data_IF_566228120216
#
_entry.id   IF_566228120216
#
_cell.length_a   1.000
_cell.length_b   1.000
_cell.length_c   1.000
_cell.angle_alpha   90.00
_cell.angle_beta   90.00
_cell.angle_gamma   90.00
#
_symmetry.space_group_name_H-M   'P 1'
#
loop_
_entity.id
_entity.type
_entity.pdbx_description
1 polymer ?
#
# COMPACT_ATOMS: atom_id res chain seq x y z
N UNK A 1 47.15 -35.49 -49.20
CA UNK A 1 45.87 -34.87 -49.13
C UNK A 1 44.75 -35.06 -47.36
N UNK A 2 44.84 -34.45 -46.56
CA UNK A 2 43.68 -35.09 -45.60
C UNK A 2 43.73 -33.28 -44.25
N UNK A 3 42.81 -33.22 -45.18
CA UNK A 3 41.99 -31.77 -44.80
C UNK A 3 41.33 -31.30 -43.18
N UNK A 4 41.99 -31.55 -42.17
CA UNK A 4 41.74 -31.31 -40.74
C UNK A 4 40.73 -30.70 -40.54
N UNK A 5 39.60 -30.42 -40.43
CA UNK A 5 38.44 -29.17 -40.17
C UNK A 5 38.45 -29.84 -38.77
N UNK A 6 38.64 -28.37 -37.83
CA UNK A 6 38.82 -28.19 -36.36
C UNK A 6 37.24 -28.10 -36.67
N UNK A 7 36.35 -28.82 -35.97
CA UNK A 7 34.80 -28.28 -35.68
C UNK A 7 34.94 -27.19 -34.83
N UNK A 8 34.41 -25.89 -34.66
CA UNK A 8 34.36 -24.96 -33.69
C UNK A 8 32.97 -25.46 -32.65
N UNK A 9 33.53 -25.73 -31.71
CA UNK A 9 32.60 -26.32 -30.48
C UNK A 9 31.90 -25.28 -30.31
N UNK A 10 30.89 -24.49 -31.06
CA UNK A 10 29.68 -23.54 -30.10
C UNK A 10 28.97 -23.89 -28.70
N UNK A 11 29.87 -23.75 -27.30
CA UNK A 11 29.03 -23.30 -26.37
C UNK A 11 27.93 -22.42 -26.89
N UNK A 12 26.81 -23.46 -26.56
CA UNK A 12 25.51 -22.99 -26.14
C UNK A 12 25.14 -22.48 -24.70
N UNK A 13 25.75 -20.90 -24.53
CA UNK A 13 25.04 -20.79 -23.08
C UNK A 13 23.67 -20.86 -23.11
N UNK A 14 23.32 -21.95 -21.99
CA UNK A 14 21.84 -22.20 -21.62
C UNK A 14 21.36 -21.04 -21.08
N UNK A 15 19.95 -20.52 -21.12
CA UNK A 15 19.63 -19.31 -21.23
C UNK A 15 18.57 -19.79 -19.69
N UNK A 16 19.32 -19.98 -18.43
CA UNK A 16 17.94 -20.03 -17.26
C UNK A 16 17.84 -18.75 -17.11
N UNK A 17 16.21 -19.14 -17.11
CA UNK A 17 15.30 -18.27 -16.43
C UNK A 17 15.78 -17.24 -15.22
N UNK A 18 15.65 -15.96 -15.19
CA UNK A 18 16.01 -15.50 -13.88
C UNK A 18 14.72 -15.91 -12.53
N UNK A 19 15.51 -17.00 -11.74
CA UNK A 19 14.88 -17.25 -10.64
C UNK A 19 14.24 -16.13 -10.00
N UNK A 20 12.68 -15.36 -10.21
CA UNK A 20 12.10 -14.55 -9.17
C UNK A 20 12.44 -14.84 -7.68
N UNK A 21 12.25 -13.75 -7.55
CA UNK A 21 11.97 -13.76 -5.58
C UNK A 21 10.70 -14.51 -5.00
N UNK A 22 10.30 -15.42 -4.75
CA UNK A 22 8.95 -15.77 -3.86
C UNK A 22 8.52 -14.37 -3.71
N UNK A 23 6.87 -14.23 -3.64
CA UNK A 23 6.78 -13.05 -3.40
C UNK A 23 7.03 -12.90 -1.42
N UNK A 24 6.40 -13.97 -1.34
CA UNK A 24 6.12 -14.15 0.56
C UNK A 24 7.40 -13.21 0.80
N UNK A 25 8.78 -13.98 0.24
CA UNK A 25 10.28 -13.73 0.37
C UNK A 25 10.07 -11.82 0.43
N UNK A 26 9.43 -11.60 -0.60
CA UNK A 26 9.36 -9.61 -1.61
C UNK A 26 8.94 -9.65 -0.39
N UNK A 27 7.92 -9.57 -0.52
CA UNK A 27 7.20 -9.39 1.21
C UNK A 27 7.63 -9.00 2.18
N UNK A 28 8.64 -9.96 2.73
CA UNK A 28 9.19 -9.75 3.82
C UNK A 28 10.27 -8.83 4.41
N UNK A 29 11.11 -8.81 2.83
CA UNK A 29 11.90 -7.78 2.45
C UNK A 29 11.28 -6.60 2.28
N UNK A 30 10.27 -6.17 1.94
CA UNK A 30 9.84 -5.40 2.10
C UNK A 30 9.21 -4.41 4.00
N UNK A 31 9.30 -5.23 4.65
CA UNK A 31 8.69 -5.53 5.71
C UNK A 31 10.05 -5.04 6.53
N UNK A 32 10.99 -5.90 6.45
CA UNK A 32 12.63 -5.36 6.97
C UNK A 32 12.91 -4.50 6.75
N UNK A 33 12.51 -3.50 5.21
CA UNK A 33 13.07 -2.65 4.96
C UNK A 33 12.68 -1.16 5.92
N UNK A 34 11.10 -1.46 5.92
CA UNK A 34 10.54 -0.42 6.65
C UNK A 34 10.34 -0.88 8.22
N UNK A 35 10.65 -1.75 8.70
CA UNK A 35 10.74 -1.88 10.45
C UNK A 35 12.62 -1.31 10.93
N UNK A 36 13.70 -1.67 9.99
CA UNK A 36 14.75 -1.08 10.07
C UNK A 36 14.80 0.13 10.13
N UNK A 37 13.84 0.57 8.91
CA UNK A 37 14.15 2.30 8.33
C UNK A 37 13.27 3.19 9.80
N UNK A 38 12.30 2.30 10.53
CA UNK A 38 11.51 3.14 11.51
C UNK A 38 12.00 3.19 12.73
N UNK A 39 12.84 1.79 13.01
CA UNK A 39 14.00 1.86 14.13
C UNK A 39 15.18 2.61 13.42
N UNK A 40 16.05 2.97 13.17
CA UNK A 40 16.55 3.64 12.63
C UNK A 40 16.86 5.21 13.08
N UNK A 41 15.48 5.55 12.44
CA UNK A 41 14.60 6.94 12.87
C UNK A 41 14.19 7.13 13.96
N UNK A 42 14.04 6.21 14.93
CA UNK A 42 13.73 6.49 16.12
C UNK A 42 14.49 6.55 16.74
N UNK A 43 15.86 5.67 16.93
CA UNK A 43 17.05 5.63 17.60
C UNK A 43 17.90 6.55 17.53
N UNK A 44 17.35 7.29 16.10
CA UNK A 44 19.14 8.67 16.31
C UNK A 44 18.08 9.92 16.60
N UNK A 45 16.45 9.79 16.32
CA UNK A 45 15.93 10.94 17.40
C UNK A 45 16.17 10.72 18.55
N UNK A 46 16.31 9.58 19.19
CA UNK A 46 16.33 9.82 20.34
C UNK A 46 17.89 9.93 21.76
N UNK A 47 18.54 9.62 20.27
CA UNK A 47 19.73 10.24 20.64
C UNK A 47 20.09 11.86 20.51
N UNK A 48 19.57 12.48 19.67
CA UNK A 48 19.79 13.68 19.23
C UNK A 48 19.36 14.28 20.35
N UNK A 49 17.84 14.11 21.10
CA UNK A 49 16.99 14.85 22.24
C UNK A 49 17.82 14.55 22.84
N UNK A 50 18.54 13.31 23.68
CA UNK A 50 19.84 13.40 24.30
C UNK A 50 20.85 14.11 24.32
N UNK A 51 21.73 14.22 23.60
CA UNK A 51 22.46 15.16 23.27
C UNK A 51 22.16 16.56 23.56
N UNK A 52 21.01 17.32 22.95
CA UNK A 52 20.20 18.41 23.36
C UNK A 52 20.19 18.89 24.72
N UNK A 53 19.55 17.88 25.21
CA UNK A 53 19.23 18.04 26.79
C UNK A 53 21.02 18.05 27.31
N UNK A 54 21.77 17.92 26.78
CA UNK A 54 23.14 17.50 27.90
C UNK A 54 23.53 18.66 27.34
N UNK A 55 23.66 19.55 26.63
CA UNK A 55 24.24 20.57 25.54
C UNK A 55 25.22 20.25 24.82
N UNK A 56 25.04 18.92 24.03
CA UNK A 56 26.18 18.37 23.41
C UNK A 56 25.73 19.06 21.92
N UNK A 57 26.31 19.74 21.13
CA UNK A 57 26.32 19.95 19.70
C UNK A 57 25.97 18.91 18.62
N UNK A 58 25.56 18.65 17.31
CA UNK A 58 24.72 17.64 16.79
C UNK A 58 26.60 17.93 16.11
N UNK A 59 27.22 19.03 15.67
CA UNK A 59 28.57 19.11 15.21
C UNK A 59 29.69 18.56 15.58
N UNK A 60 29.24 18.53 17.12
CA UNK A 60 30.16 17.23 18.53
C UNK A 60 30.01 16.23 17.92
N UNK A 61 29.15 15.47 17.94
CA UNK A 61 28.79 14.10 17.54
C UNK A 61 29.32 14.02 16.27
N UNK A 62 29.33 15.04 15.35
CA UNK A 62 30.24 14.45 13.87
C UNK A 62 31.74 14.38 14.16
N UNK A 63 32.17 15.59 14.58
CA UNK A 63 33.97 16.14 14.79
C UNK A 63 34.01 15.92 15.72
N UNK A 64 33.75 15.13 17.24
CA UNK A 64 34.56 15.05 17.79
C UNK A 64 34.38 13.22 18.62
N UNK A 65 33.04 13.18 18.38
CA UNK A 65 32.74 11.54 19.01
C UNK A 65 32.64 9.97 18.14
N UNK A 66 32.76 10.96 16.61
CA UNK A 66 32.38 9.66 15.15
C UNK A 66 30.88 8.84 15.35
N UNK A 67 29.99 9.11 15.80
CA UNK A 67 29.08 8.56 15.62
C UNK A 67 28.46 8.72 14.59
N UNK A 68 28.40 10.10 13.81
CA UNK A 68 27.96 9.98 12.42
C UNK A 68 28.14 8.34 11.54
N UNK A 69 29.28 8.05 11.80
CA UNK A 69 29.96 7.02 11.19
C UNK A 69 28.73 5.81 11.08
N UNK A 70 28.57 5.33 12.48
CA UNK A 70 27.57 4.13 13.12
C UNK A 70 25.89 4.45 12.34
N UNK A 71 25.91 5.83 12.23
CA UNK A 71 24.05 5.95 11.71
C UNK A 71 24.41 5.74 9.75
N UNK A 72 25.23 6.33 9.63
CA UNK A 72 25.36 5.59 7.75
C UNK A 72 25.46 4.36 7.75
N UNK A 73 26.17 3.33 8.77
CA UNK A 73 26.38 1.93 8.42
C UNK A 73 25.07 1.82 8.51
N UNK A 74 23.60 2.03 9.38
CA UNK A 74 22.45 1.43 9.42
C UNK A 74 21.88 2.07 8.44
N UNK A 75 22.07 2.98 7.82
CA UNK A 75 21.24 3.27 6.22
C UNK A 75 22.17 2.21 5.17
N UNK A 76 23.61 2.02 5.58
CA UNK A 76 23.85 0.94 4.23
C UNK A 76 22.86 -0.58 4.05
N UNK A 77 22.19 -0.78 5.36
CA UNK A 77 21.44 -2.22 5.15
C UNK A 77 20.39 -2.17 4.63
N UNK A 78 19.71 -1.08 4.91
CA UNK A 78 18.64 -0.46 4.33
C UNK A 78 18.85 -0.58 2.66
N UNK A 79 19.82 0.49 2.14
CA UNK A 79 20.22 0.24 0.66
C UNK A 79 21.00 -0.53 0.29
N UNK A 80 21.23 -1.76 1.11
CA UNK A 80 21.59 -3.42 0.57
C UNK A 80 19.88 -3.62 0.16
N UNK A 81 18.86 -3.82 0.90
CA UNK A 81 17.38 -4.40 0.92
C UNK A 81 16.98 -3.68 -0.44
N UNK A 82 17.21 -2.12 -0.70
CA UNK A 82 16.70 -1.34 -1.47
C UNK A 82 16.89 -2.07 -3.15
N UNK A 83 18.20 -2.20 -3.13
CA UNK A 83 19.24 -2.38 -3.83
C UNK A 83 18.96 -4.08 -4.66
N UNK A 84 18.62 -4.57 -3.69
CA UNK A 84 17.85 -6.30 -4.20
C UNK A 84 16.29 -5.81 -4.46
N UNK A 85 15.74 -5.23 -3.89
CA UNK A 85 14.32 -4.73 -4.36
C UNK A 85 14.56 -4.20 -5.68
N UNK A 86 15.34 -3.33 -6.58
CA UNK A 86 15.44 -2.37 -7.35
C UNK A 86 15.80 -4.17 -8.58
N UNK A 87 16.88 -4.68 -8.49
CA UNK A 87 17.04 -5.58 -9.15
C UNK A 87 15.49 -6.88 -9.56
N UNK A 88 14.72 -6.77 -8.60
CA UNK A 88 13.69 -7.92 -8.28
C UNK A 88 12.58 -7.40 -9.15
N UNK A 89 12.13 -6.06 -9.18
CA UNK A 89 10.89 -5.55 -9.24
C UNK A 89 11.15 -5.12 -11.18
N UNK A 90 12.36 -4.58 -11.35
CA UNK A 90 12.26 -4.66 -12.92
C UNK A 90 11.97 -5.88 -13.41
N UNK A 91 11.97 -7.26 -12.78
CA UNK A 91 11.24 -7.90 -14.07
C UNK A 91 10.08 -8.56 -14.31
N UNK A 92 9.06 -7.39 -13.60
CA UNK A 92 7.70 -7.18 -13.74
C UNK A 92 7.16 -6.63 -14.05
N UNK A 93 6.34 -6.86 -15.43
CA UNK A 93 5.92 -5.89 -16.64
C UNK A 93 5.32 -4.51 -15.78
N UNK A 94 4.49 -5.04 -15.13
CA UNK A 94 3.85 -3.74 -14.62
C UNK A 94 4.52 -2.61 -13.62
N UNK A 95 6.00 -3.17 -13.24
CA UNK A 95 6.83 -2.28 -12.52
C UNK A 95 7.47 -1.18 -13.88
N UNK A 96 7.63 -2.02 -15.07
CA UNK A 96 8.34 -1.45 -16.55
C UNK A 96 7.12 -0.12 -16.96
N UNK A 97 6.42 -0.89 -17.26
CA UNK A 97 4.97 -0.21 -17.69
C UNK A 97 4.21 0.75 -17.33
N UNK A 98 4.88 0.57 -15.70
CA UNK A 98 3.27 1.68 -14.86
C UNK A 98 3.90 2.15 -13.71
N UNK A 99 4.57 1.47 -12.98
CA UNK A 99 4.52 2.22 -11.43
C UNK A 99 5.84 2.54 -11.51
N UNK A 100 7.03 2.74 -12.41
CA UNK A 100 8.25 3.25 -12.33
C UNK A 100 8.16 4.97 -12.74
N UNK A 101 6.96 5.17 -13.61
CA UNK A 101 6.23 6.46 -14.22
C UNK A 101 5.77 7.14 -13.57
N UNK A 102 5.47 6.89 -11.96
CA UNK A 102 4.48 7.57 -11.16
C UNK A 102 5.72 8.07 -9.99
N UNK A 103 5.22 9.51 -9.85
CA UNK A 103 6.19 10.11 -9.01
C UNK A 103 5.79 9.82 -7.71
N UNK A 104 6.91 9.25 -6.62
CA UNK A 104 6.62 9.08 -5.57
C UNK A 104 6.46 7.80 -5.33
N UNK A 105 6.16 6.91 -6.23
CA UNK A 105 6.83 5.14 -6.22
C UNK A 105 7.51 5.32 -6.71
N UNK A 106 8.38 4.56 -5.61
CA UNK A 106 9.65 3.76 -5.92
C UNK A 106 10.07 2.17 -6.02
N UNK A 107 10.84 1.26 -6.10
CA UNK A 107 11.16 -0.15 -6.26
C UNK A 107 10.44 -0.17 -4.91
N UNK A 108 10.68 -0.14 -3.33
CA UNK A 108 9.90 -0.48 -2.47
C UNK A 108 8.47 -1.04 -2.27
N UNK A 109 8.29 0.76 -2.98
CA UNK A 109 6.82 0.52 -3.04
C UNK A 109 5.71 -0.09 -3.69
N UNK A 110 6.64 -0.05 -5.40
CA UNK A 110 6.44 -0.94 -5.96
C UNK A 110 6.53 -2.83 -5.95
N UNK A 111 7.26 -3.33 -5.04
CA UNK A 111 7.67 -4.26 -4.34
C UNK A 111 6.26 -5.03 -3.84
N UNK A 112 6.45 -3.61 -2.59
CA UNK A 112 5.25 -4.29 -1.93
C UNK A 112 3.86 -4.04 -2.29
N UNK A 113 3.56 -3.35 -3.57
CA UNK A 113 2.09 -3.66 -4.28
C UNK A 113 2.45 -5.39 -4.81
N UNK A 114 3.26 -5.65 -5.43
CA UNK A 114 3.25 -6.87 -6.15
C UNK A 114 3.39 -7.81 -5.13
N UNK A 115 3.97 -7.34 -4.47
CA UNK A 115 3.81 -8.97 -3.40
C UNK A 115 2.86 -9.29 -2.60
N UNK A 116 1.96 -7.97 -2.85
CA UNK A 116 0.97 -7.74 -1.14
C UNK A 116 -0.27 -8.22 -2.15
N UNK A 117 -0.30 -8.01 -3.67
CA UNK A 117 -1.57 -8.25 -4.50
C UNK A 117 -1.47 -9.67 -5.10
N UNK A 118 -0.21 -9.72 -5.24
CA UNK A 118 0.07 -11.49 -5.96
C UNK A 118 -0.49 -11.32 -7.84
N UNK A 119 -1.37 -11.78 -7.92
CA UNK A 119 -2.57 -12.19 -8.95
C UNK A 119 -3.17 -11.00 -9.14
N UNK A 120 -3.53 -10.22 -10.02
CA UNK A 120 -4.15 -9.34 -10.21
C UNK A 120 -6.02 -9.90 -10.67
N UNK A 121 -5.85 -11.45 -11.53
CA UNK A 121 -6.96 -12.29 -11.53
C UNK A 121 -8.08 -12.00 -10.59
N UNK A 122 -7.59 -12.73 -9.30
CA UNK A 122 -8.30 -12.46 -8.03
C UNK A 122 -8.72 -11.53 -7.87
N UNK A 123 -8.86 -10.46 -8.12
CA UNK A 123 -9.55 -9.22 -8.44
C UNK A 123 -10.75 -8.74 -9.52
N UNK A 124 -11.46 -9.19 -9.73
CA UNK A 124 -12.55 -8.96 -10.77
C UNK A 124 -13.45 -7.90 -11.17
N UNK A 125 -12.81 -6.96 -10.14
CA UNK A 125 -13.41 -5.16 -9.63
C UNK A 125 -12.84 -4.96 -8.94
N UNK A 126 -12.62 -3.51 -9.60
CA UNK A 126 -11.84 -2.49 -8.37
C UNK A 126 -12.54 -2.54 -7.10
N UNK A 127 -13.45 -2.68 -6.54
CA UNK A 127 -14.49 -3.22 -5.77
C UNK A 127 -13.70 -3.86 -4.69
N UNK A 128 -13.11 -4.89 -5.18
CA UNK A 128 -13.07 -6.42 -4.23
C UNK A 128 -11.37 -5.74 -4.31
N UNK A 129 -10.79 -5.44 -4.86
CA UNK A 129 -9.65 -4.98 -4.58
C UNK A 129 -9.26 -3.88 -3.72
N UNK A 130 -10.14 -3.15 -3.75
CA UNK A 130 -10.75 -1.94 -2.21
C UNK A 130 -10.87 -2.55 -1.15
N UNK A 131 -11.76 -3.68 -1.45
CA UNK A 131 -12.02 -4.26 0.00
C UNK A 131 -10.87 -5.37 0.67
N UNK A 132 -10.05 -5.68 -0.59
CA UNK A 132 -9.19 -6.58 0.36
C UNK A 132 -7.81 -5.35 0.96
N UNK A 133 -7.46 -4.33 0.29
CA UNK A 133 -6.69 -3.24 0.40
C UNK A 133 -7.26 -2.57 1.86
N UNK A 134 -8.25 -3.00 2.25
CA UNK A 134 -8.56 -1.91 3.46
C UNK A 134 -9.97 -0.88 3.26
N UNK A 135 -9.93 -0.18 1.61
CA UNK A 135 -10.12 0.84 1.16
C UNK A 135 -11.61 0.78 0.75
N UNK A 136 -12.39 -0.36 1.18
CA UNK A 136 -13.76 -0.27 0.75
C UNK A 136 -14.54 -0.30 2.00
N UNK A 137 -15.86 -0.76 2.21
CA UNK A 137 -16.64 -1.00 3.27
C UNK A 137 -17.15 -1.53 4.22
N UNK A 138 -17.47 -1.76 4.97
CA UNK A 138 -18.39 -2.68 5.65
C UNK A 138 -19.43 -2.58 5.67
N UNK A 139 -20.45 -3.26 6.52
CA UNK A 139 -22.04 -3.47 6.71
C UNK A 139 -22.25 -3.43 8.00
N UNK A 140 -22.93 -2.41 8.59
CA UNK A 140 -23.21 -2.46 9.84
C UNK A 140 -25.14 -2.91 10.03
N UNK A 141 -25.30 -3.69 11.02
CA UNK A 141 -26.96 -3.73 10.69
C UNK A 141 -27.29 -2.63 12.36
N UNK A 142 -28.74 -2.18 12.05
CA UNK A 142 -28.93 -0.78 12.87
C UNK A 142 -29.66 -1.80 13.67
N UNK A 143 -30.34 -2.66 13.72
CA UNK A 143 -31.48 -3.42 14.73
C UNK A 143 -30.47 -4.43 15.51
N UNK A 144 -29.75 -5.19 15.03
CA UNK A 144 -28.67 -5.92 15.93
C UNK A 144 -27.53 -5.42 16.59
N UNK A 145 -27.32 -4.09 16.03
CA UNK A 145 -26.20 -2.79 16.70
C UNK A 145 -24.85 -3.44 16.26
N UNK A 146 -24.30 -4.09 15.24
CA UNK A 146 -23.23 -5.27 15.03
C UNK A 146 -22.87 -5.06 13.49
N UNK A 147 -21.58 -4.89 13.40
CA UNK A 147 -21.40 -5.21 11.97
C UNK A 147 -21.52 -6.31 11.28
N UNK A 148 -21.96 -7.00 10.20
CA UNK A 148 -21.62 -8.11 9.54
C UNK A 148 -21.02 -9.31 9.74
N UNK A 149 -21.44 -10.09 9.48
CA UNK A 149 -20.12 -11.02 9.71
C UNK A 149 -20.35 -12.23 9.15
N UNK A 150 -19.38 -13.16 8.89
CA UNK A 150 -19.20 -14.75 8.83
C UNK A 150 -18.89 -15.54 9.65
N UNK A 151 -19.13 -16.51 10.41
CA UNK A 151 -18.82 -17.12 11.60
C UNK A 151 -17.54 -18.27 10.84
N UNK A 152 -16.28 -18.62 11.01
CA UNK A 152 -15.48 -18.84 10.42
C UNK A 152 -14.66 -19.71 11.73
N UNK A 153 -14.12 -21.13 11.07
CA UNK A 153 -13.59 -22.26 11.96
C UNK A 153 -11.91 -21.83 11.59
N UNK A 154 -11.30 -21.95 12.67
CA UNK A 154 -9.98 -21.93 12.51
C UNK A 154 -9.31 -23.65 13.51
N UNK A 155 -8.59 -23.67 13.09
CA UNK A 155 -7.75 -25.29 13.52
C UNK A 155 -6.48 -24.96 13.85
N UNK A 156 -6.08 -24.75 15.69
CA UNK A 156 -4.83 -24.09 16.15
C UNK A 156 -4.18 -25.64 16.23
N UNK A 157 -2.88 -25.22 16.29
CA UNK A 157 -1.57 -26.28 16.10
C UNK A 157 -1.58 -27.90 16.65
N UNK A 158 -2.67 -27.57 17.29
CA UNK A 158 -2.51 -29.16 18.45
C UNK A 158 -3.80 -29.62 17.70
N UNK A 159 -4.47 -29.15 16.52
CA UNK A 159 -6.23 -29.62 15.81
C UNK A 159 -7.18 -28.79 16.61
N UNK A 160 -7.32 -28.11 17.56
CA UNK A 160 -8.97 -28.05 18.08
C UNK A 160 -8.97 -26.44 17.15
N UNK A 161 -10.72 -27.07 16.90
CA UNK A 161 -11.22 -26.00 16.53
C UNK A 161 -11.99 -24.71 17.41
N UNK A 162 -11.79 -23.91 16.71
CA UNK A 162 -12.10 -22.48 17.36
C UNK A 162 -13.43 -21.90 16.38
N UNK A 163 -14.38 -21.06 17.20
CA UNK A 163 -15.11 -20.11 16.20
C UNK A 163 -14.78 -18.26 16.22
N UNK A 164 -14.50 -17.99 15.32
CA UNK A 164 -14.45 -16.55 15.11
C UNK A 164 -15.31 -15.82 14.22
N UNK A 165 -15.51 -14.74 14.53
CA UNK A 165 -16.50 -14.09 13.73
C UNK A 165 -15.88 -13.03 12.76
N UNK A 166 -15.57 -13.33 11.37
CA UNK A 166 -15.14 -11.97 10.16
C UNK A 166 -15.97 -11.50 9.41
N UNK A 167 -15.59 -10.01 9.59
CA UNK A 167 -16.38 -8.96 8.83
C UNK A 167 -16.78 -9.53 7.46
N UNK A 168 -17.93 -9.15 6.90
CA UNK A 168 -18.10 -9.70 5.75
C UNK A 168 -19.48 -9.04 5.46
N UNK A 169 -19.25 -7.54 4.39
CA UNK A 169 -20.22 -6.96 4.10
C UNK A 169 -21.59 -7.67 3.16
N UNK A 170 -22.73 -8.02 4.15
CA UNK A 170 -23.72 -8.43 3.97
C UNK A 170 -24.96 -7.56 3.39
N UNK A 171 -25.82 -7.47 2.75
CA UNK A 171 -26.28 -6.49 1.92
C UNK A 171 -28.07 -6.17 2.86
N UNK A 172 -27.90 -7.20 3.75
CA UNK A 172 -28.93 -7.49 4.70
C UNK A 172 -28.17 -8.49 5.73
N UNK A 173 -28.83 -8.27 7.16
CA UNK A 173 -27.72 -8.63 8.59
C UNK A 173 -28.21 -9.90 8.18
N UNK A 174 -27.18 -11.22 8.34
CA UNK A 174 -27.04 -12.44 8.24
C UNK A 174 -28.00 -13.27 9.71
N UNK A 175 -28.29 -12.25 10.85
CA UNK A 175 -28.89 -12.74 12.03
C UNK A 175 -30.48 -12.76 12.11
N UNK A 176 -31.02 -10.76 11.61
CA UNK A 176 -32.33 -10.63 11.68
C UNK A 176 -32.79 -9.83 9.82
N UNK A 177 -31.64 -10.27 8.87
CA UNK A 177 -32.41 -9.65 7.50
C UNK A 177 -32.47 -8.04 7.74
N UNK A 178 -32.83 -7.36 8.01
CA UNK A 178 -32.49 -6.59 7.88
C UNK A 178 -31.40 -5.33 7.19
N UNK A 179 -31.96 -4.38 6.47
CA UNK A 179 -31.23 -3.53 5.47
C UNK A 179 -30.24 -2.97 6.33
N UNK A 180 -28.84 -3.15 5.61
CA UNK A 180 -27.57 -3.04 6.09
C UNK A 180 -27.50 -1.45 6.13
N UNK A 181 -26.14 -0.93 6.42
CA UNK A 181 -25.86 0.72 6.37
C UNK A 181 -24.36 0.59 6.04
N UNK A 182 -23.71 1.03 4.94
CA UNK A 182 -22.18 0.87 5.24
C UNK A 182 -21.87 1.87 5.64
N UNK A 183 -20.15 0.65 6.55
CA UNK A 183 -19.24 1.77 7.59
C UNK A 183 -17.94 1.69 6.96
N UNK A 184 -17.20 2.70 7.05
CA UNK A 184 -15.67 2.37 6.97
C UNK A 184 -15.39 1.24 7.15
N UNK A 185 -14.28 0.69 6.75
CA UNK A 185 -13.45 -0.68 6.97
C UNK A 185 -12.65 -0.32 8.33
N UNK A 186 -12.61 -0.75 9.44
CA UNK A 186 -12.10 -0.49 10.66
C UNK A 186 -12.08 -1.43 11.22
N UNK A 187 -11.00 -1.68 12.40
CA UNK A 187 -10.78 -2.91 13.43
C UNK A 187 -11.58 -3.11 14.66
N UNK A 188 -12.35 -3.92 14.63
CA UNK A 188 -13.78 -3.86 15.48
C UNK A 188 -13.35 -5.05 16.75
N UNK A 189 -13.62 -4.66 17.55
CA UNK A 189 -13.29 -5.39 18.74
C UNK A 189 -14.35 -6.38 18.81
N UNK A 190 -13.76 -8.09 18.69
CA UNK A 190 -14.45 -9.04 18.73
C UNK A 190 -14.62 -9.50 17.19
N UNK A 191 -14.17 -8.76 16.11
CA UNK A 191 -14.26 -9.25 15.05
C UNK A 191 -12.67 -9.34 14.40
N UNK A 192 -12.72 -10.21 13.70
CA UNK A 192 -11.62 -10.46 12.48
C UNK A 192 -11.63 -9.58 11.33
N UNK A 193 -10.63 -8.78 11.04
CA UNK A 193 -10.57 -7.95 9.99
C UNK A 193 -10.52 -9.04 8.50
N UNK A 194 -11.28 -7.92 7.56
CA UNK A 194 -11.49 -8.55 5.58
C UNK A 194 -10.62 -8.15 5.10
N UNK A 195 -9.73 -7.57 5.64
CA UNK A 195 -8.52 -6.75 4.59
C UNK A 195 -6.97 -7.33 4.66
N UNK A 196 -6.73 -7.40 4.11
CA UNK A 196 -4.95 -7.22 4.09
C UNK A 196 -4.71 -6.69 5.30
N UNK A 197 -3.97 -6.54 6.52
CA UNK A 197 -3.10 -5.56 7.29
C UNK A 197 -2.05 -4.68 6.58
N UNK A 198 -1.01 -5.54 6.16
CA UNK A 198 -0.13 -5.04 5.31
C UNK A 198 -0.35 -4.13 3.88
N UNK A 199 -1.36 -4.95 3.14
CA UNK A 199 -1.64 -3.63 2.09
C UNK A 199 -2.28 -2.63 2.48
N UNK A 200 -3.42 -2.73 3.41
CA UNK A 200 -3.93 -1.44 4.32
C UNK A 200 -2.80 -0.21 4.76
N UNK A 201 -1.43 -0.65 5.67
CA UNK A 201 -0.46 0.15 5.65
C UNK A 201 0.57 0.43 4.42
N UNK A 202 0.70 -0.21 3.49
CA UNK A 202 0.99 0.00 2.23
C UNK A 202 0.51 1.40 1.81
N UNK A 203 -0.74 1.17 1.06
CA UNK A 203 -1.57 2.36 1.13
C UNK A 203 -1.32 3.28 1.47
N UNK A 204 -1.07 2.82 2.82
CA UNK A 204 -1.30 5.00 3.99
C UNK A 204 0.17 5.25 3.73
N UNK A 205 1.43 4.25 3.13
CA UNK A 205 2.67 4.90 2.79
C UNK A 205 2.53 5.83 1.79
N UNK A 206 1.68 5.23 0.70
CA UNK A 206 1.32 5.56 -1.20
C UNK A 206 0.91 7.19 -0.59
N UNK A 207 -0.03 7.08 0.07
CA UNK A 207 -1.11 8.33 -0.09
C UNK A 207 0.37 9.18 0.89
N UNK A 208 1.35 9.49 1.81
CA UNK A 208 1.81 9.86 1.97
C UNK A 208 3.16 10.24 1.14
N UNK A 209 3.11 9.40 0.22
CA UNK A 209 4.56 9.90 -0.61
C UNK A 209 4.00 10.57 -1.62
N UNK A 210 2.74 10.42 -1.92
CA UNK A 210 2.40 11.48 -2.53
C UNK A 210 1.94 12.35 -2.73
N UNK A 211 1.45 12.46 -1.22
CA UNK A 211 1.29 14.32 -0.19
C UNK A 211 2.77 15.05 -0.56
N UNK A 212 4.07 14.16 -0.34
CA UNK A 212 5.37 14.81 -0.44
C UNK A 212 6.22 15.17 -1.73
N UNK A 213 5.49 15.14 -2.88
CA UNK A 213 5.72 15.00 -4.09
C UNK A 213 5.30 16.84 -4.47
N UNK A 214 6.17 17.35 -5.67
CA UNK A 214 5.86 18.69 -6.22
C UNK A 214 4.67 18.49 -7.02
N UNK A 215 3.71 19.44 -6.69
CA UNK A 215 2.56 19.54 -7.99
C UNK A 215 2.75 19.24 -8.97
N UNK A 216 3.78 20.74 -9.51
CA UNK A 216 4.30 20.58 -11.00
C UNK A 216 4.63 19.41 -11.86
N UNK A 217 5.35 18.18 -10.93
CA UNK A 217 5.63 16.99 -11.59
C UNK A 217 4.83 15.86 -11.15
N UNK A 218 4.04 15.77 -10.49
CA UNK A 218 3.19 14.37 -9.75
C UNK A 218 1.82 14.84 -9.70
N UNK A 219 0.92 13.99 -11.12
CA UNK A 219 -0.13 14.34 -11.05
C UNK A 219 -1.54 13.63 -9.84
N UNK A 220 -0.97 12.52 -9.15
CA UNK A 220 -1.48 12.01 -7.39
C UNK A 220 -1.59 13.61 -6.84
N UNK A 221 -0.33 14.02 -6.84
CA UNK A 221 -0.42 15.03 -5.88
C UNK A 221 -1.34 16.40 -6.40
N UNK A 222 -1.59 16.03 -7.40
CA UNK A 222 -2.52 17.45 -7.71
C UNK A 222 -4.11 17.11 -7.66
N UNK A 223 -4.41 15.71 -7.99
CA UNK A 223 -5.73 14.95 -7.32
C UNK A 223 -6.12 15.05 -5.70
N UNK A 224 -4.98 15.14 -5.38
CA UNK A 224 -4.84 15.28 -3.71
C UNK A 224 -5.12 16.64 -3.05
N UNK A 225 -4.91 17.54 -3.81
CA UNK A 225 -4.81 18.77 -3.39
C UNK A 225 -6.27 19.28 -4.00
N UNK A 226 -6.67 18.59 -4.99
CA UNK A 226 -7.96 19.22 -5.48
C UNK A 226 -9.27 18.85 -4.43
N UNK A 227 -9.08 17.13 -4.33
CA UNK A 227 -9.71 17.06 -3.25
C UNK A 227 -9.72 17.75 -1.42
N UNK A 228 -8.41 18.40 -1.18
CA UNK A 228 -8.13 19.36 -0.58
C UNK A 228 -9.06 20.54 -0.36
N UNK A 229 -8.79 21.23 -1.87
CA UNK A 229 -9.34 22.24 -2.01
C UNK A 229 -11.11 22.10 -1.95
N UNK A 230 -11.68 21.03 -2.47
CA UNK A 230 -12.91 20.78 -2.66
C UNK A 230 -13.68 20.40 -1.30
N UNK A 231 -12.87 19.71 -0.53
CA UNK A 231 -13.28 19.53 1.06
C UNK A 231 -13.26 20.64 1.87
N UNK A 232 -12.20 21.52 1.94
CA UNK A 232 -12.17 22.93 2.45
C UNK A 232 -13.44 23.61 1.99
N UNK A 233 -13.60 23.63 0.97
CA UNK A 233 -14.60 24.86 0.29
C UNK A 233 -16.27 23.91 0.92
N UNK A 234 -16.00 22.95 0.99
CA UNK A 234 -17.80 22.29 1.39
C UNK A 234 -17.51 22.10 2.88
N UNK A 235 -16.41 22.35 3.96
CA UNK A 235 -16.30 22.17 4.99
C UNK A 235 -15.13 23.31 5.97
N UNK A 236 -15.71 24.81 5.34
CA UNK A 236 -14.56 25.81 6.00
C UNK A 236 -13.88 25.77 7.70
N UNK A 237 -14.99 25.13 8.29
CA UNK A 237 -14.77 25.40 9.39
C UNK A 237 -15.02 23.91 10.48
N UNK A 238 -14.44 24.20 11.79
CA UNK A 238 -14.19 23.14 12.47
C UNK A 238 -15.43 22.69 13.34
N UNK A 239 -15.95 21.74 12.59
CA UNK A 239 -17.88 21.38 13.11
C UNK A 239 -17.65 20.24 14.56
N UNK A 240 -18.25 20.38 15.40
CA UNK A 240 -18.58 19.67 16.38
C UNK A 240 -19.82 19.37 16.24
N UNK A 241 -20.05 17.75 16.25
CA UNK A 241 -21.53 17.17 16.43
C UNK A 241 -21.57 15.84 17.38
N UNK A 242 -22.55 16.16 18.20
CA UNK A 242 -22.34 14.94 19.25
C UNK A 242 -21.62 15.21 20.22
N UNK A 243 -20.63 15.79 20.94
CA UNK A 243 -19.31 15.95 21.28
C UNK A 243 -18.39 15.67 21.01
N UNK A 244 -18.36 15.10 19.37
CA UNK A 244 -17.31 14.57 18.90
C UNK A 244 -17.04 15.71 17.62
N UNK A 245 -15.50 15.82 17.47
CA UNK A 245 -14.99 16.32 15.98
C UNK A 245 -15.53 15.89 14.67
N UNK A 246 -16.55 16.32 13.90
CA UNK A 246 -16.57 15.40 12.77
C UNK A 246 -16.29 16.12 11.69
N UNK A 247 -15.21 17.41 11.35
CA UNK A 247 -14.34 17.77 10.57
C UNK A 247 -13.36 18.79 11.25
N UNK A 248 -12.09 18.49 10.95
CA UNK A 248 -11.09 19.07 10.84
C UNK A 248 -10.07 18.98 10.15
N UNK A 249 -9.10 19.63 10.00
CA UNK A 249 -8.04 19.60 9.42
C UNK A 249 -7.68 17.81 8.84
N UNK A 250 -7.01 17.14 10.07
CA UNK A 250 -6.58 16.02 10.15
C UNK A 250 -7.46 15.28 9.25
N UNK A 251 -8.64 14.95 9.57
CA UNK A 251 -10.04 14.61 8.80
C UNK A 251 -10.30 14.63 7.41
N UNK A 252 -10.14 15.74 7.30
CA UNK A 252 -9.91 16.11 5.81
C UNK A 252 -8.87 15.80 5.02
N UNK A 253 -7.33 15.79 5.51
CA UNK A 253 -6.13 15.59 4.55
C UNK A 253 -6.47 13.85 4.78
N UNK A 254 -6.58 13.09 5.94
CA UNK A 254 -6.99 11.97 5.51
C UNK A 254 -7.56 11.51 4.51
N UNK A 255 -9.38 11.92 4.56
CA UNK A 255 -10.00 11.72 3.55
C UNK A 255 -9.92 12.39 1.67
N UNK A 256 -8.57 12.94 2.16
CA UNK A 256 -8.31 13.42 0.70
C UNK A 256 -7.32 12.50 0.62
N UNK A 257 -6.57 12.02 1.47
CA UNK A 257 -5.35 11.18 0.38
C UNK A 257 -5.77 9.41 0.56
N UNK A 258 -6.57 9.06 0.78
CA UNK A 258 -7.55 8.18 1.38
C UNK A 258 -8.12 7.94 -0.18
N UNK A 259 -8.82 9.37 -0.59
CA UNK A 259 -9.59 9.77 -2.10
C UNK A 259 -8.31 9.10 -2.96
N UNK A 260 -7.28 9.75 -3.21
CA UNK A 260 -6.06 9.99 -3.77
C UNK A 260 -5.48 8.24 -4.27
N UNK A 261 -5.54 7.86 -3.05
CA UNK A 261 -5.07 6.04 -2.91
C UNK A 261 -6.23 5.37 -3.77
N UNK A 262 -7.09 5.50 -3.48
CA UNK A 262 -8.29 4.86 -4.47
C UNK A 262 -8.21 4.85 -5.81
N UNK A 263 -8.01 6.22 -6.09
CA UNK A 263 -7.90 6.29 -7.63
C UNK A 263 -6.50 5.71 -8.10
N UNK A 264 -5.38 5.77 -7.65
CA UNK A 264 -4.09 5.15 -7.54
C UNK A 264 -4.21 3.65 -8.03
N UNK A 265 -5.03 3.03 -6.85
CA UNK A 265 -5.52 1.75 -6.86
C UNK A 265 -6.42 1.48 -8.18
N UNK A 266 -7.20 2.08 -8.21
CA UNK A 266 -7.96 2.03 -9.72
C UNK A 266 -7.30 1.61 -11.15
N UNK A 267 -6.20 2.95 -11.21
CA UNK A 267 -5.40 2.89 -12.12
C UNK A 267 -4.67 1.61 -11.85
N UNK A 268 -3.69 1.54 -10.80
CA UNK A 268 -3.61 0.23 -11.15
C UNK A 268 -3.98 -1.21 -11.29
N UNK A 269 -5.01 -0.71 -10.56
CA UNK A 269 -5.78 -2.48 -11.14
C UNK A 269 -5.91 -2.21 -13.31
N UNK A 270 -6.46 -1.22 -13.18
CA UNK A 270 -7.30 -0.82 -14.73
C UNK A 270 -5.72 -1.57 -15.58
N UNK A 271 -4.44 -0.71 -15.38
CA UNK A 271 -3.61 -1.04 -16.43
C UNK A 271 -3.02 -2.41 -16.28
N UNK A 272 -2.89 -3.27 -14.58
CA UNK A 272 -2.15 -4.63 -14.96
C UNK A 272 -3.28 -5.59 -15.26
N UNK A 273 -4.63 -5.77 -15.83
CA UNK A 273 -5.62 -6.42 -15.74
C UNK A 273 -5.91 -6.12 -17.45
N UNK A 274 -5.04 -4.55 -17.93
CA UNK A 274 -5.16 -5.00 -19.60
C UNK A 274 -3.35 -5.30 -19.70
N UNK A 275 -2.35 -5.38 -19.03
CA UNK A 275 -1.16 -6.09 -19.37
C UNK A 275 -1.14 -7.83 -19.21
N UNK A 276 -2.64 -8.58 -18.61
CA UNK A 276 -2.35 -9.77 -18.35
C UNK A 276 -3.82 -9.91 -19.11
N UNK A 277 -4.09 -9.30 -20.32
CA UNK A 277 -5.11 -9.55 -21.45
C UNK A 277 -6.43 -10.00 -20.20
N UNK A 278 -6.58 -9.33 -19.16
CA UNK A 278 -7.78 -9.82 -18.37
C UNK A 278 -8.86 -9.01 -19.07
N UNK A 279 -10.29 -8.99 -19.33
CA UNK A 279 -11.11 -7.98 -18.92
C UNK A 279 -11.42 -7.03 -18.05
N UNK A 280 -11.45 -5.61 -18.41
CA UNK A 280 -11.77 -4.71 -17.41
C UNK A 280 -12.62 -3.79 -17.37
N UNK A 281 -13.78 -4.32 -16.41
CA UNK A 281 -15.24 -4.18 -16.11
C UNK A 281 -15.15 -2.41 -15.86
N UNK A 282 -15.63 -1.68 -16.12
CA UNK A 282 -16.47 -0.36 -16.14
C UNK A 282 -15.70 -0.15 -14.48
N UNK A 283 -15.86 0.85 -14.03
CA UNK A 283 -15.16 0.95 -12.78
C UNK A 283 -17.09 1.68 -12.35
N UNK A 284 -17.25 1.35 -10.96
CA UNK A 284 -18.45 0.41 -10.82
C UNK A 284 -19.02 2.57 -10.39
N UNK A 285 -18.17 3.55 -10.25
CA UNK A 285 -18.56 4.47 -10.22
C UNK A 285 -19.20 5.50 -11.38
N UNK A 286 -19.06 4.71 -12.46
CA UNK A 286 -19.74 5.43 -13.89
C UNK A 286 -21.38 4.47 -13.89
N UNK A 287 -21.17 3.29 -12.62
CA UNK A 287 -22.78 3.15 -12.59
C UNK A 287 -23.47 3.71 -11.25
N UNK A 288 -23.07 4.28 -10.47
CA UNK A 288 -23.78 4.82 -9.13
C UNK A 288 -23.51 6.49 -8.84
N UNK A 289 -22.64 6.90 -9.23
CA UNK A 289 -22.02 8.48 -9.10
C UNK A 289 -21.78 9.59 -9.87
N UNK A 290 -22.00 9.16 -11.06
CA UNK A 290 -22.09 9.82 -12.15
C UNK A 290 -20.61 10.75 -12.19
N UNK A 291 -19.58 10.45 -11.53
CA UNK A 291 -18.26 11.48 -11.53
C UNK A 291 -17.32 11.28 -12.65
N UNK A 292 -16.55 12.51 -13.15
CA UNK A 292 -15.69 12.10 -14.56
C UNK A 292 -14.26 11.80 -13.54
N UNK A 293 -14.24 9.96 -14.79
CA UNK A 293 -13.54 9.20 -14.56
C UNK A 293 -12.22 9.90 -14.87
N UNK A 294 -10.93 10.01 -13.87
CA UNK A 294 -10.13 10.16 -14.10
C UNK A 294 -9.22 9.10 -14.52
N UNK A 295 -8.39 8.56 -15.74
CA UNK A 295 -7.63 7.72 -16.53
C UNK A 295 -6.79 7.51 -16.38
N UNK A 296 -6.08 6.24 -16.19
CA UNK A 296 -4.84 5.77 -16.05
C UNK A 296 -3.68 6.91 -16.68
N UNK A 297 -2.88 7.42 -16.25
CA UNK A 297 -1.54 8.52 -16.37
C UNK A 297 -0.23 8.13 -16.20
N UNK A 298 0.47 9.04 -16.81
CA UNK A 298 2.28 8.49 -16.58
C UNK A 298 2.50 10.39 -15.91
N UNK A 299 3.74 10.29 -14.98
CA UNK A 299 4.24 11.42 -14.35
C UNK A 299 5.60 12.01 -15.32
N UNK A 300 5.86 10.70 -15.88
CA UNK A 300 6.79 10.58 -16.95
C UNK A 300 7.51 9.89 -18.57
#
# INVERSE_FOLDING_TARGET
>A
MSNSKKSKNVMRVEYQEPQLIPLPIMRGLVEIFYDFQGQRIATFNNVLMNCERNGISEEDLEKKYGVKSLIEEAKTFENKIKKRLDSEVVNYKIYDKYLQHIQGIGSILSAGLIANIGDISKFDTISKLWMYAGLGFNKFCPECEHPTYVTVEYEDREGNITKGKKLKPFENCPECNHKTTPIIQKRTKGYQDNWSPRLRVLCWKLGSSFVKQKAAKSGYRRIYESFRRDDTEFHPTKVKENGKTKYNDGHMYNRAVRKTVKIFMSHLWITWREMEGLEVKAPYVEKVLGHDIIKPFKDR
#
